data_IF_077492652819
#
_entry.id   IF_077492652819
#
_cell.length_a   1.000
_cell.length_b   1.000
_cell.length_c   1.000
_cell.angle_alpha   90.00
_cell.angle_beta   90.00
_cell.angle_gamma   90.00
#
_symmetry.space_group_name_H-M   'P 1'
#
loop_
_entity.id
_entity.type
_entity.pdbx_description
1 polymer ?
#
# COMPACT_ATOMS: atom_id res chain seq x y z
N UNK A 1 47.45 7.70 29.18
CA UNK A 1 45.68 7.92 29.68
C UNK A 1 45.42 8.25 27.78
N UNK A 2 44.67 7.04 27.12
CA UNK A 2 44.33 7.41 25.59
C UNK A 2 42.67 8.09 25.44
N UNK A 3 43.05 9.75 25.21
CA UNK A 3 41.33 10.16 24.71
C UNK A 3 40.53 9.59 24.05
N UNK A 4 40.13 8.72 23.74
CA UNK A 4 39.08 8.54 22.39
C UNK A 4 37.75 9.94 22.31
N UNK A 5 38.80 10.64 21.41
CA UNK A 5 37.69 11.80 20.85
C UNK A 5 36.08 10.95 20.32
N UNK A 6 35.50 11.50 20.50
CA UNK A 6 34.06 10.66 20.02
C UNK A 6 34.32 12.49 19.38
N UNK A 7 34.07 11.75 18.01
CA UNK A 7 33.90 12.50 16.56
C UNK A 7 32.36 12.87 16.53
N UNK A 8 31.53 13.67 17.33
CA UNK A 8 30.53 14.08 16.45
C UNK A 8 30.22 14.27 15.36
N UNK A 9 29.56 13.15 14.72
CA UNK A 9 29.51 13.15 13.23
C UNK A 9 28.24 13.97 12.73
N UNK A 10 29.09 15.10 11.91
CA UNK A 10 28.26 16.61 11.86
C UNK A 10 27.49 16.05 10.33
N UNK A 11 26.03 15.80 10.74
CA UNK A 11 24.98 15.34 9.75
C UNK A 11 24.45 16.81 8.54
N UNK A 12 25.54 16.13 7.04
CA UNK A 12 24.94 17.41 6.66
C UNK A 12 23.51 17.67 6.36
N UNK A 13 22.85 18.71 6.71
CA UNK A 13 21.81 18.87 6.93
C UNK A 13 21.15 19.23 5.39
N UNK A 14 21.84 19.42 4.26
CA UNK A 14 21.24 19.22 2.99
C UNK A 14 21.25 18.09 2.31
N UNK A 15 22.20 16.83 2.96
CA UNK A 15 22.43 15.88 2.71
C UNK A 15 21.11 15.00 3.04
N UNK A 16 20.37 15.06 4.33
CA UNK A 16 19.08 14.44 4.67
C UNK A 16 18.27 15.46 4.37
N UNK A 17 18.21 16.80 3.69
CA UNK A 17 17.02 17.38 3.09
C UNK A 17 16.80 16.51 1.30
N UNK A 18 18.12 16.53 0.64
CA UNK A 18 17.98 15.77 -0.41
C UNK A 18 17.50 13.86 -0.39
N UNK A 19 18.06 13.36 0.90
CA UNK A 19 17.29 12.25 0.86
C UNK A 19 15.99 11.83 1.35
N UNK A 20 15.53 12.99 2.37
CA UNK A 20 13.78 13.09 2.75
C UNK A 20 13.29 13.46 1.02
N UNK A 21 13.58 14.38 0.36
CA UNK A 21 12.97 14.62 -0.84
C UNK A 21 12.58 13.47 -2.24
N UNK A 22 14.13 12.53 -2.09
CA UNK A 22 13.61 11.56 -2.88
C UNK A 22 12.92 10.70 -2.22
N UNK A 23 12.78 10.24 -0.85
CA UNK A 23 12.07 9.69 -0.55
C UNK A 23 10.50 9.69 -0.49
N UNK A 24 10.15 11.24 -0.48
CA UNK A 24 8.81 11.48 -0.38
C UNK A 24 8.88 11.29 -2.24
N UNK A 25 9.30 11.70 -2.74
CA UNK A 25 9.03 11.38 -4.36
C UNK A 25 8.40 10.12 -4.83
N UNK A 26 9.65 9.32 -4.38
CA UNK A 26 9.03 7.79 -4.27
C UNK A 26 7.95 7.18 -3.75
N UNK A 27 7.56 7.17 -2.76
CA UNK A 27 6.10 7.07 -2.13
C UNK A 27 5.35 7.73 -2.76
N UNK A 28 5.25 8.97 -2.91
CA UNK A 28 4.47 9.75 -3.83
C UNK A 28 4.11 9.13 -5.40
N UNK A 29 5.07 8.78 -5.73
CA UNK A 29 4.95 8.35 -7.21
C UNK A 29 4.19 6.91 -6.49
N UNK A 30 4.63 6.35 -5.71
CA UNK A 30 3.82 5.22 -6.20
C UNK A 30 2.09 4.80 -5.20
N UNK A 31 1.91 6.11 -4.54
CA UNK A 31 0.86 6.21 -4.41
C UNK A 31 -0.11 6.82 -5.43
N UNK A 32 0.23 7.44 -6.79
CA UNK A 32 -0.47 7.68 -7.81
C UNK A 32 -0.54 6.42 -8.66
N UNK A 33 0.77 5.88 -8.35
CA UNK A 33 0.35 4.64 -9.60
C UNK A 33 -0.75 3.70 -9.00
N UNK A 34 -0.66 3.56 -7.61
CA UNK A 34 -1.85 2.78 -6.84
C UNK A 34 -3.38 3.26 -7.01
N UNK A 35 -2.84 4.54 -7.26
CA UNK A 35 -4.67 4.97 -6.92
C UNK A 35 -5.28 5.02 -8.89
N UNK A 36 -3.95 5.40 -9.96
CA UNK A 36 -4.44 5.34 -11.02
C UNK A 36 -4.94 3.59 -11.46
N UNK A 37 -4.49 2.57 -10.64
CA UNK A 37 -4.83 1.23 -10.93
C UNK A 37 -6.42 1.18 -9.80
N UNK A 38 -6.38 2.05 -8.81
CA UNK A 38 -7.74 1.95 -8.13
C UNK A 38 -8.87 2.67 -8.98
N UNK A 39 -8.74 3.71 -9.45
CA UNK A 39 -10.05 4.10 -10.10
C UNK A 39 -11.14 3.74 -10.83
N UNK A 40 -9.90 2.49 -11.99
CA UNK A 40 -11.20 1.57 -12.62
C UNK A 40 -11.81 0.80 -11.86
N UNK A 41 -11.29 -0.06 -11.12
CA UNK A 41 -11.59 -0.87 -10.35
C UNK A 41 -12.80 -0.14 -9.27
N UNK A 42 -12.43 0.25 -8.75
CA UNK A 42 -13.61 1.30 -7.84
C UNK A 42 -15.16 2.02 -8.60
N UNK A 43 -14.72 2.34 -9.65
CA UNK A 43 -15.62 2.32 -10.82
C UNK A 43 -17.01 1.74 -11.57
N UNK A 44 -16.17 0.31 -11.67
CA UNK A 44 -16.47 -1.00 -11.90
C UNK A 44 -17.59 -1.70 -10.53
N UNK A 45 -16.79 -2.00 -9.50
CA UNK A 45 -17.43 -2.58 -8.37
C UNK A 45 -18.40 -1.59 -7.30
N UNK A 46 -17.99 -0.06 -7.89
CA UNK A 46 -19.43 0.65 -6.65
C UNK A 46 -20.48 1.18 -7.44
N UNK A 47 -21.59 1.26 -6.76
CA UNK A 47 -22.65 2.02 -6.79
C UNK A 47 -22.32 3.27 -7.41
N UNK A 48 -22.79 3.98 -8.65
CA UNK A 48 -22.85 5.11 -9.42
C UNK A 48 -23.35 6.10 -8.00
N UNK A 49 -24.25 6.07 -8.16
CA UNK A 49 -25.51 7.01 -7.46
C UNK A 49 -25.30 6.57 -6.24
N UNK A 50 -24.37 6.28 -5.30
CA UNK A 50 -24.59 6.15 -3.46
C UNK A 50 -23.74 6.83 -3.02
N UNK A 51 -24.65 7.35 -2.27
CA UNK A 51 -23.78 8.32 -0.66
C UNK A 51 -22.56 7.44 0.04
N UNK A 52 -22.54 6.34 0.18
CA UNK A 52 -21.52 5.56 0.22
C UNK A 52 -20.35 4.94 -0.69
N UNK A 53 -20.51 5.58 -1.83
CA UNK A 53 -18.95 5.55 -2.43
C UNK A 53 -18.01 6.34 -2.26
N UNK A 54 -17.82 7.16 -1.60
CA UNK A 54 -16.99 8.02 -1.16
C UNK A 54 -16.58 7.71 -0.37
N UNK A 55 -17.59 6.68 0.81
CA UNK A 55 -16.67 6.21 1.77
C UNK A 55 -16.23 4.91 1.59
N UNK A 56 -16.61 4.14 0.68
CA UNK A 56 -15.74 2.98 0.19
C UNK A 56 -14.71 3.54 -0.56
N UNK A 57 -14.65 4.35 -1.41
CA UNK A 57 -13.09 5.19 -1.88
C UNK A 57 -12.52 5.58 -0.74
N UNK A 58 -12.72 6.28 0.33
CA UNK A 58 -11.91 6.97 1.32
C UNK A 58 -11.41 5.07 2.34
N UNK A 59 -12.58 4.43 2.47
CA UNK A 59 -12.07 3.18 2.87
C UNK A 59 -10.75 2.23 2.27
N UNK A 60 -10.86 2.56 1.01
CA UNK A 60 -9.75 1.76 0.06
C UNK A 60 -8.45 2.55 0.47
N UNK A 61 -8.26 3.78 0.17
CA UNK A 61 -7.27 4.57 0.65
C UNK A 61 -6.85 4.00 2.09
N UNK A 62 -7.54 4.33 3.05
CA UNK A 62 -7.66 3.86 4.36
C UNK A 62 -6.67 2.67 4.40
N UNK A 63 -7.25 1.76 3.99
CA UNK A 63 -6.78 0.50 3.55
C UNK A 63 -5.33 0.19 3.60
N UNK A 64 -5.02 0.62 2.36
CA UNK A 64 -3.61 1.27 1.92
C UNK A 64 -2.99 1.60 2.84
N UNK A 65 -2.66 3.05 3.42
CA UNK A 65 -2.54 3.45 4.52
C UNK A 65 -1.72 2.90 5.45
N UNK A 66 -3.07 2.37 6.05
CA UNK A 66 -2.89 1.30 7.45
C UNK A 66 -1.79 0.08 7.34
N UNK A 67 -1.66 -0.22 5.87
CA UNK A 67 -0.25 -1.00 5.75
C UNK A 67 1.00 -0.01 6.65
N UNK A 68 0.97 0.96 6.16
CA UNK A 68 2.49 1.44 6.80
C UNK A 68 2.73 1.60 7.90
N UNK A 69 2.20 2.01 9.21
CA UNK A 69 2.19 1.51 10.27
C UNK A 69 2.13 0.38 11.12
N UNK A 70 1.71 -0.58 10.07
CA UNK A 70 1.13 -2.15 10.48
C UNK A 70 2.60 -2.72 10.03
N UNK A 71 3.12 -2.53 8.87
CA UNK A 71 4.02 -3.51 8.40
C UNK A 71 5.78 -2.77 8.25
N UNK A 72 5.45 -1.73 8.87
CA UNK A 72 7.11 -1.02 9.01
C UNK A 72 7.91 -1.72 10.39
N UNK A 73 7.23 -2.58 11.27
CA UNK A 73 7.92 -3.18 12.06
C UNK A 73 8.47 -4.47 11.82
N UNK A 74 7.58 -5.53 10.26
CA UNK A 74 8.18 -6.70 9.74
C UNK A 74 9.50 -5.84 8.80
N UNK A 75 9.29 -5.01 8.09
CA UNK A 75 10.15 -4.33 7.06
C UNK A 75 11.74 -4.11 7.28
N UNK A 76 11.77 -4.10 9.04
CA UNK A 76 12.95 -3.34 9.96
C UNK A 76 13.41 -4.73 10.01
N UNK A 77 12.50 -5.65 10.77
CA UNK A 77 13.05 -7.35 10.89
C UNK A 77 13.52 -8.20 9.39
N UNK A 78 12.91 -7.97 8.72
CA UNK A 78 13.46 -8.96 7.69
C UNK A 78 14.63 -7.94 6.92
N UNK A 79 14.39 -6.54 7.23
CA UNK A 79 16.20 -5.96 6.30
C UNK A 79 17.28 -6.52 7.63
N UNK A 80 17.18 -6.41 8.79
CA UNK A 80 18.10 -6.76 9.31
C UNK A 80 18.47 -8.32 9.22
N UNK A 81 17.83 -9.22 9.39
CA UNK A 81 17.57 -10.76 9.19
C UNK A 81 18.10 -11.07 7.91
N UNK A 82 17.97 -10.92 6.41
CA UNK A 82 17.66 -11.18 5.27
C UNK A 82 18.93 -9.99 4.57
N UNK A 83 18.86 -8.61 5.21
CA UNK A 83 19.75 -8.15 4.15
C UNK A 83 18.92 -7.24 3.27
N UNK A 84 19.13 -5.90 2.45
CA UNK A 84 18.37 -5.25 1.84
C UNK A 84 17.81 -6.18 0.51
N UNK A 85 18.86 -6.64 -0.16
CA UNK A 85 18.69 -7.11 -1.47
C UNK A 85 17.67 -8.10 -1.44
N UNK A 86 17.34 -9.31 -0.55
CA UNK A 86 16.48 -10.51 -0.19
C UNK A 86 15.13 -9.39 0.48
N UNK A 87 15.22 -8.65 0.77
CA UNK A 87 13.74 -7.64 1.71
C UNK A 87 13.28 -7.19 0.61
N UNK A 88 13.74 -6.50 -0.23
CA UNK A 88 13.33 -6.26 -1.57
C UNK A 88 12.92 -6.80 -2.72
N UNK A 89 13.56 -8.35 -3.34
CA UNK A 89 12.91 -9.32 -3.45
C UNK A 89 11.39 -9.75 -2.77
N UNK A 90 11.39 -10.37 -1.47
CA UNK A 90 9.87 -10.20 -0.84
C UNK A 90 8.95 -9.02 -0.80
N UNK A 91 9.63 -7.84 -1.02
CA UNK A 91 8.41 -6.49 -1.01
C UNK A 91 8.38 -6.90 -2.36
N UNK A 92 8.88 -7.13 -3.53
CA UNK A 92 8.29 -7.48 -5.12
C UNK A 92 7.01 -8.56 -5.08
N UNK A 93 7.86 -9.58 -4.48
CA UNK A 93 6.78 -10.51 -4.56
C UNK A 93 5.41 -10.26 -3.47
N UNK A 94 5.15 -9.58 -2.78
CA UNK A 94 4.45 -9.10 -1.69
C UNK A 94 3.10 -8.23 -3.18
N UNK A 95 4.07 -7.58 -3.84
CA UNK A 95 3.65 -6.69 -4.82
C UNK A 95 2.90 -7.78 -5.43
N UNK A 96 3.48 -8.86 -6.22
CA UNK A 96 2.84 -9.12 -6.98
C UNK A 96 1.67 -9.74 -6.80
N UNK A 97 1.54 -10.08 -5.26
CA UNK A 97 0.39 -10.79 -4.93
C UNK A 97 -0.79 -9.95 -4.49
N UNK A 98 -0.52 -8.72 -4.38
CA UNK A 98 -1.42 -7.66 -4.30
C UNK A 98 -1.88 -7.03 -5.21
N UNK A 99 -1.42 -7.40 -6.61
CA UNK A 99 -1.87 -7.34 -8.39
C UNK A 99 -2.89 -8.19 -8.46
N UNK A 100 -2.30 -9.68 -7.96
CA UNK A 100 -3.34 -10.80 -8.37
C UNK A 100 -4.40 -10.97 -7.54
N UNK A 101 -4.34 -10.27 -6.50
CA UNK A 101 -5.76 -9.92 -5.10
C UNK A 101 -6.39 -9.53 -6.11
N UNK A 102 -6.08 -7.87 -6.99
CA UNK A 102 -6.68 -7.29 -7.26
C UNK A 102 -7.65 -7.63 -8.67
N UNK A 103 -6.76 -8.62 -9.55
CA UNK A 103 -6.93 -9.48 -10.83
C UNK A 103 -7.96 -10.30 -9.91
N UNK A 104 -7.79 -10.77 -8.92
CA UNK A 104 -9.05 -12.01 -8.71
C UNK A 104 -10.17 -11.38 -7.78
N UNK A 105 -10.39 -9.96 -7.46
CA UNK A 105 -11.20 -9.24 -7.03
C UNK A 105 -12.14 -8.67 -8.59
N UNK A 106 -11.99 -8.73 -9.71
CA UNK A 106 -12.19 -8.49 -11.18
C UNK A 106 -13.33 -9.81 -11.81
N UNK A 107 -12.11 -10.77 -11.22
CA UNK A 107 -12.73 -11.89 -11.84
C UNK A 107 -14.09 -12.49 -11.43
N UNK A 108 -13.91 -12.03 -9.73
CA UNK A 108 -15.00 -12.52 -8.93
C UNK A 108 -16.25 -11.57 -9.08
N UNK A 109 -15.61 -10.11 -9.49
CA UNK A 109 -17.47 -9.55 -9.23
C UNK A 109 -17.26 -10.17 -11.53
N UNK A 110 -17.15 -10.59 -12.37
CA UNK A 110 -17.56 -10.79 -13.57
C UNK A 110 -18.52 -11.98 -13.48
N UNK A 111 -17.41 -12.90 -12.68
CA UNK A 111 -18.08 -14.41 -13.17
C UNK A 111 -19.02 -14.84 -11.69
N UNK A 112 -18.85 -14.15 -10.46
CA UNK A 112 -19.68 -14.30 -9.60
C UNK A 112 -20.07 -12.93 -9.18
N UNK A 113 -21.13 -11.97 -9.96
CA UNK A 113 -21.88 -11.16 -9.24
C UNK A 113 -22.77 -10.67 -8.01
N UNK A 114 -22.08 -11.30 -6.61
CA UNK A 114 -22.72 -11.33 -5.65
C UNK A 114 -22.85 -9.97 -4.98
N UNK A 115 -23.79 -9.53 -4.56
CA UNK A 115 -23.81 -7.94 -3.80
C UNK A 115 -24.42 -8.62 -2.71
N UNK A 116 -23.50 -7.28 -1.68
CA UNK A 116 -24.81 -7.28 0.02
C UNK A 116 -25.02 -6.12 0.44
N UNK A 117 -26.21 -5.94 0.59
CA UNK A 117 -27.03 -4.76 0.98
C UNK A 117 -26.62 -4.37 2.46
N UNK A 118 -25.82 -3.45 2.43
CA UNK A 118 -25.45 -2.52 3.33
C UNK A 118 -26.25 -1.36 3.46
N UNK A 119 -26.83 -0.94 4.43
CA UNK A 119 -27.61 0.36 4.46
C UNK A 119 -28.06 1.04 3.60
N UNK A 120 -29.19 -0.27 2.65
CA UNK A 120 -29.92 0.21 1.59
C UNK A 120 -29.00 0.21 0.41
N UNK A 121 -27.61 0.44 0.64
CA UNK A 121 -27.02 -0.16 -0.98
C UNK A 121 -26.51 -0.99 -1.07
N UNK A 122 -26.09 -1.62 -2.49
CA UNK A 122 -25.73 -2.99 -3.10
C UNK A 122 -24.29 -2.84 -3.17
N UNK A 123 -23.43 -3.33 -2.28
CA UNK A 123 -21.87 -2.80 -2.72
C UNK A 123 -21.27 -4.51 -3.32
N UNK A 124 -20.65 -4.57 -4.26
CA UNK A 124 -20.14 -5.99 -4.60
C UNK A 124 -18.92 -6.49 -3.66
N UNK A 125 -19.18 -7.90 -3.37
CA UNK A 125 -18.41 -8.87 -2.61
C UNK A 125 -17.04 -8.52 -3.11
N UNK A 126 -16.67 -8.33 -4.57
CA UNK A 126 -15.41 -8.27 -4.95
C UNK A 126 -14.85 -6.89 -4.54
N UNK A 127 -15.54 -5.95 -4.10
CA UNK A 127 -15.02 -4.87 -3.25
C UNK A 127 -13.99 -5.27 -2.21
N UNK A 128 -14.69 -6.34 -1.10
CA UNK A 128 -13.70 -6.94 -0.05
C UNK A 128 -12.83 -6.95 -0.32
N UNK A 129 -12.35 -8.15 -1.80
CA UNK A 129 -11.26 -8.81 -2.16
C UNK A 129 -10.23 -7.36 -2.17
N UNK A 130 -11.12 -6.58 -3.06
CA UNK A 130 -9.97 -5.53 -3.47
C UNK A 130 -9.72 -4.77 -2.65
N UNK A 131 -10.30 -4.57 -1.64
CA UNK A 131 -10.11 -3.98 -0.07
C UNK A 131 -8.64 -4.39 0.78
N UNK A 132 -9.14 -6.01 0.56
CA UNK A 132 -7.81 -6.88 1.05
C UNK A 132 -6.72 -6.50 -0.27
N UNK A 133 -6.42 -6.36 -1.13
CA UNK A 133 -5.52 -6.07 -2.23
C UNK A 133 -4.71 -4.61 -2.27
N UNK A 134 -5.53 -3.94 -2.12
CA UNK A 134 -5.03 -2.18 -1.26
C UNK A 134 -4.20 -2.53 -0.42
N UNK A 135 -4.56 -3.23 1.02
CA UNK A 135 -3.60 -3.33 1.88
C UNK A 135 -2.05 -4.00 1.81
N UNK A 136 -2.27 -5.16 1.03
CA UNK A 136 -1.58 -6.16 0.52
C UNK A 136 -0.29 -4.91 0.08
N UNK A 137 -0.80 -4.36 -1.30
CA UNK A 137 -0.29 -3.45 -1.91
C UNK A 137 0.70 -2.49 -1.14
N UNK A 138 -0.20 -2.15 -0.07
CA UNK A 138 0.22 -0.81 1.21
C UNK A 138 1.75 -1.54 1.76
N UNK A 139 1.32 -2.94 2.07
CA UNK A 139 2.42 -3.39 2.81
C UNK A 139 3.42 -3.76 1.70
N UNK A 140 3.56 -4.13 0.68
CA UNK A 140 4.36 -4.27 -0.24
C UNK A 140 5.41 -2.93 -0.53
N UNK A 141 4.56 -2.02 -0.49
CA UNK A 141 5.30 -0.27 -1.17
C UNK A 141 5.94 0.24 0.55
N UNK A 142 5.16 -0.32 1.65
CA UNK A 142 6.32 -0.10 2.94
C UNK A 142 7.53 -0.71 3.01
N UNK A 143 7.62 -2.05 2.63
CA UNK A 143 8.99 -2.98 2.76
C UNK A 143 10.04 -2.61 1.76
N UNK A 144 9.53 -1.97 0.69
CA UNK A 144 9.84 -1.65 -0.52
C UNK A 144 10.98 -0.17 -0.42
#
# INVERSE_FOLDING_TARGET
MNQKRNQTKVVNVFTVFMVMLILYFIVGLFTVINQQFQIPLQTAMLPHDGNITNALVTMLNFSWFLAYPLSEGFGTRWLEKYGYRKTSYLALLILIAGLAIYEAAVLFHIYTPMQVSIIGNHISVGFFIFLIGSFVIGVAATIL
#
